data_IF_137972197024
#
_entry.id   IF_137972197024
#
_cell.length_a   1.000
_cell.length_b   1.000
_cell.length_c   1.000
_cell.angle_alpha   90.00
_cell.angle_beta   90.00
_cell.angle_gamma   90.00
#
_symmetry.space_group_name_H-M   'P 1'
#
loop_
_entity.id
_entity.type
_entity.pdbx_description
1 polymer ?
#
# COMPACT_ATOMS: atom_id res chain seq x y z
N UNK A 1 14.76 1.17 -28.88
CA UNK A 1 13.40 0.67 -28.92
C UNK A 1 12.30 0.60 -27.76
N UNK A 2 13.10 1.53 -26.80
CA UNK A 2 12.46 0.67 -25.37
C UNK A 2 11.73 2.60 -24.78
N UNK A 3 11.73 3.13 -25.55
CA UNK A 3 10.81 4.46 -25.37
C UNK A 3 9.37 4.44 -25.49
N UNK A 4 8.70 3.63 -26.33
CA UNK A 4 7.37 3.21 -26.46
C UNK A 4 6.48 3.02 -25.45
N UNK A 5 7.07 1.75 -24.68
CA UNK A 5 6.12 1.70 -23.41
C UNK A 5 6.17 2.03 -22.30
N UNK A 6 7.07 2.91 -22.12
CA UNK A 6 6.96 4.00 -20.98
C UNK A 6 5.82 5.18 -20.79
N UNK A 7 5.63 5.13 -22.44
CA UNK A 7 4.40 6.25 -22.53
C UNK A 7 3.38 6.11 -23.03
N UNK A 8 2.71 4.36 -22.45
CA UNK A 8 1.57 4.23 -23.27
C UNK A 8 0.99 3.70 -21.31
N UNK A 9 0.53 4.39 -20.59
CA UNK A 9 -0.95 5.19 -20.82
C UNK A 9 -2.01 4.12 -20.78
N UNK A 10 -2.45 3.93 -20.16
CA UNK A 10 -3.81 4.60 -19.64
C UNK A 10 -4.18 4.58 -18.14
N UNK A 11 -3.10 5.45 -17.02
CA UNK A 11 -4.38 5.83 -15.94
C UNK A 11 -3.42 6.92 -15.31
N UNK A 12 -2.97 7.85 -17.04
CA UNK A 12 -2.78 9.60 -16.05
C UNK A 12 -3.64 9.90 -15.71
N UNK A 13 -5.01 9.73 -14.96
CA UNK A 13 -6.06 10.04 -14.31
C UNK A 13 -6.30 9.94 -12.89
N UNK A 14 -4.78 10.48 -11.94
CA UNK A 14 -5.80 11.01 -10.73
C UNK A 14 -5.11 9.78 -9.47
N UNK A 15 -4.75 8.69 -9.24
CA UNK A 15 -3.88 8.43 -8.41
C UNK A 15 -2.33 7.73 -8.64
N UNK A 16 -1.93 9.21 -8.47
CA UNK A 16 -0.54 9.72 -7.39
C UNK A 16 -1.13 9.63 -5.92
N UNK A 17 -1.36 8.22 -5.50
CA UNK A 17 -1.38 8.48 -3.97
C UNK A 17 0.22 8.66 -3.91
N UNK A 18 0.94 10.06 -4.24
CA UNK A 18 2.01 10.97 -3.62
C UNK A 18 1.89 10.55 -1.95
N UNK A 19 2.27 9.46 -1.52
CA UNK A 19 2.94 9.36 -0.05
C UNK A 19 3.78 10.30 0.04
N UNK A 20 3.52 11.56 0.38
CA UNK A 20 4.61 12.60 0.55
C UNK A 20 4.64 12.84 2.07
N UNK A 21 5.36 11.79 2.24
CA UNK A 21 5.72 12.00 4.24
C UNK A 21 6.45 13.12 4.19
N UNK A 22 6.51 14.02 3.82
CA UNK A 22 6.55 15.10 3.82
C UNK A 22 5.64 15.94 4.95
N UNK A 23 6.02 15.78 6.48
CA UNK A 23 5.36 15.80 7.59
C UNK A 23 4.90 15.07 8.14
N UNK A 24 5.14 13.89 9.44
CA UNK A 24 4.19 13.17 10.05
C UNK A 24 2.79 13.48 10.15
N UNK A 25 2.31 14.48 10.36
CA UNK A 25 0.92 14.94 10.11
C UNK A 25 0.40 14.28 8.62
N UNK A 26 1.15 14.31 7.58
CA UNK A 26 0.14 13.93 6.09
C UNK A 26 0.29 12.52 6.26
N UNK A 27 1.25 11.87 6.80
CA UNK A 27 0.60 9.78 7.17
C UNK A 27 0.09 9.65 8.11
N UNK A 28 -0.82 10.01 9.17
CA UNK A 28 -1.98 10.06 9.72
C UNK A 28 -3.18 10.28 9.08
N UNK A 29 -3.22 11.53 8.16
CA UNK A 29 -3.66 11.42 7.46
C UNK A 29 -4.66 10.31 6.46
N UNK A 30 -3.45 10.14 5.43
CA UNK A 30 -3.57 8.91 4.47
C UNK A 30 -4.11 7.76 5.16
N UNK A 31 -3.67 6.97 6.59
CA UNK A 31 -3.68 5.76 7.62
C UNK A 31 -5.37 5.96 8.14
N UNK A 32 -5.71 7.18 8.30
CA UNK A 32 -7.06 7.38 8.58
C UNK A 32 -8.18 7.05 7.34
N UNK A 33 -7.51 7.99 6.35
CA UNK A 33 -8.38 7.98 4.93
C UNK A 33 -8.67 5.85 4.52
N UNK A 34 -7.77 5.62 4.42
CA UNK A 34 -7.17 4.31 3.88
C UNK A 34 -7.72 3.38 4.92
N UNK A 35 -7.76 3.36 6.32
CA UNK A 35 -8.49 2.68 7.41
C UNK A 35 -10.22 3.05 7.27
N UNK A 36 -10.77 4.23 6.93
CA UNK A 36 -11.78 4.63 7.18
C UNK A 36 -12.69 3.55 5.78
N UNK A 37 -12.12 3.70 4.52
CA UNK A 37 -11.99 2.80 3.15
C UNK A 37 -12.30 1.59 3.38
N UNK A 38 -11.34 0.95 4.12
CA UNK A 38 -11.36 -0.17 4.15
C UNK A 38 -12.32 -0.68 5.70
N UNK A 39 -12.90 0.12 6.24
CA UNK A 39 -13.83 -0.34 7.26
C UNK A 39 -15.26 -0.18 6.31
N UNK A 40 -15.22 0.75 5.52
CA UNK A 40 -16.39 0.73 5.04
C UNK A 40 -16.69 -0.83 4.33
N UNK A 41 -15.75 -0.89 3.61
CA UNK A 41 -15.69 -2.31 2.37
C UNK A 41 -16.20 -3.41 3.04
N UNK A 42 -15.93 -3.54 4.74
CA UNK A 42 -15.80 -4.88 5.59
C UNK A 42 -17.40 -4.63 5.83
N UNK A 43 -17.92 -3.69 5.92
CA UNK A 43 -19.05 -3.41 6.62
C UNK A 43 -20.03 -3.71 5.41
N UNK A 44 -19.51 -2.92 4.28
CA UNK A 44 -20.86 -3.75 2.88
C UNK A 44 -20.90 -5.10 2.93
N UNK A 45 -19.80 -5.89 2.57
CA UNK A 45 -19.65 -7.19 2.95
C UNK A 45 -20.58 -8.06 3.71
N UNK A 46 -20.36 -7.67 4.86
CA UNK A 46 -20.90 -8.19 6.18
C UNK A 46 -22.44 -8.02 6.19
N UNK A 47 -23.02 -6.74 5.63
CA UNK A 47 -24.19 -6.69 5.04
C UNK A 47 -24.87 -6.71 4.21
N UNK A 48 -23.92 -6.90 3.30
CA UNK A 48 -24.59 -8.04 1.80
C UNK A 48 -24.26 -9.71 2.27
N UNK A 49 -24.15 -9.93 2.84
CA UNK A 49 -24.19 -11.31 3.40
C UNK A 49 -25.01 -11.29 4.08
N UNK A 50 -25.48 -10.66 5.16
CA UNK A 50 -26.42 -10.47 6.58
C UNK A 50 -27.76 -10.94 5.93
N UNK A 51 -28.17 -9.52 5.09
CA UNK A 51 -29.22 -8.66 4.48
C UNK A 51 -29.74 -9.54 3.31
N UNK A 52 -28.85 -10.42 2.88
CA UNK A 52 -29.54 -10.93 1.39
C UNK A 52 -29.40 -10.23 0.23
N UNK A 53 -28.98 -8.84 0.15
CA UNK A 53 -29.22 -8.05 -0.79
C UNK A 53 -28.08 -8.00 -1.93
N UNK A 54 -28.48 -8.41 -2.99
CA UNK A 54 -27.35 -8.48 -4.41
C UNK A 54 -26.71 -7.02 -4.37
N UNK A 55 -27.76 -5.99 -4.21
CA UNK A 55 -26.42 -4.83 -4.76
C UNK A 55 -25.04 -4.39 -3.81
N UNK A 56 -25.34 -4.30 -2.47
CA UNK A 56 -24.22 -4.55 -1.84
C UNK A 56 -22.99 -5.56 -1.82
N UNK A 57 -23.60 -6.72 -2.51
CA UNK A 57 -22.78 -8.37 -2.41
C UNK A 57 -21.76 -7.47 -4.07
N UNK A 58 -22.82 -7.32 -4.84
CA UNK A 58 -22.06 -6.86 -6.40
C UNK A 58 -21.39 -5.85 -6.07
N UNK A 59 -21.42 -4.43 -5.45
CA UNK A 59 -20.40 -3.85 -5.02
C UNK A 59 -19.02 -3.95 -4.65
N UNK A 60 -19.18 -4.86 -3.73
CA UNK A 60 -17.75 -5.38 -2.81
C UNK A 60 -17.39 -6.33 -3.82
N UNK A 61 -17.83 -7.02 -4.83
CA UNK A 61 -17.22 -8.18 -5.57
C UNK A 61 -16.38 -7.28 -6.89
N UNK A 62 -17.13 -5.92 -6.79
CA UNK A 62 -16.39 -5.18 -8.05
C UNK A 62 -15.23 -4.63 -7.28
N UNK A 63 -15.52 -3.96 -6.30
CA UNK A 63 -14.02 -3.23 -5.68
C UNK A 63 -12.99 -4.26 -5.53
N UNK A 64 -13.33 -5.62 -5.45
CA UNK A 64 -12.55 -6.88 -4.61
C UNK A 64 -11.73 -6.94 -6.06
N UNK A 65 -12.00 -6.92 -7.47
CA UNK A 65 -11.63 -7.15 -8.43
C UNK A 65 -10.62 -5.67 -8.62
N UNK A 66 -11.41 -4.40 -8.69
CA UNK A 66 -10.37 -3.26 -8.78
C UNK A 66 -9.28 -3.30 -7.81
N UNK A 67 -9.56 -3.72 -6.63
CA UNK A 67 -7.91 -4.06 -5.93
C UNK A 67 -7.24 -4.48 -6.23
N UNK A 68 -7.53 -5.83 -6.27
CA UNK A 68 -6.93 -6.96 -7.38
C UNK A 68 -5.78 -6.41 -8.16
N UNK A 69 -6.49 -5.55 -9.31
CA UNK A 69 -5.87 -5.00 -10.45
C UNK A 69 -4.94 -4.04 -10.16
N UNK A 70 -5.50 -3.47 -9.64
CA UNK A 70 -4.88 -2.28 -9.02
C UNK A 70 -3.11 -2.95 -8.31
N UNK A 71 -3.17 -3.88 -7.19
CA UNK A 71 -2.60 -4.84 -6.94
C UNK A 71 -1.47 -5.25 -8.08
N UNK A 72 -1.90 -6.03 -8.96
CA UNK A 72 -0.88 -6.61 -9.76
C UNK A 72 -0.31 -5.85 -10.51
N UNK A 73 -1.01 -4.16 -11.37
CA UNK A 73 -0.51 -3.22 -11.65
C UNK A 73 0.54 -2.56 -11.32
N UNK A 74 1.23 -2.49 -9.78
CA UNK A 74 1.77 -2.43 -9.05
C UNK A 74 3.37 -3.16 -9.11
N UNK A 75 2.37 -4.78 -8.30
CA UNK A 75 3.61 -5.27 -7.99
C UNK A 75 4.06 -6.33 -9.31
N UNK A 76 4.24 -5.79 -10.39
CA UNK A 76 4.30 -7.14 -11.81
C UNK A 76 5.89 -6.10 -12.04
N UNK A 77 5.43 -4.75 -12.27
CA UNK A 77 6.63 -3.68 -12.29
C UNK A 77 7.55 -3.74 -11.16
N UNK A 78 7.24 -3.52 -10.22
CA UNK A 78 8.33 -3.73 -9.36
C UNK A 78 9.11 -5.12 -8.95
N UNK A 79 8.80 -5.97 -9.26
CA UNK A 79 9.58 -7.60 -9.24
C UNK A 79 10.00 -7.12 -10.48
N UNK A 80 9.66 -6.77 -11.71
CA UNK A 80 10.96 -6.94 -13.14
C UNK A 80 11.43 -5.82 -12.73
N UNK A 81 11.44 -4.35 -12.37
CA UNK A 81 12.73 -3.43 -12.26
C UNK A 81 13.67 -3.50 -11.39
N UNK A 82 13.76 -4.45 -10.52
CA UNK A 82 14.65 -4.55 -9.20
C UNK A 82 15.89 -3.74 -9.97
N UNK A 83 16.55 -5.09 -10.80
CA UNK A 83 18.45 -4.14 -10.95
C UNK A 83 18.01 -2.67 -11.29
N UNK A 84 17.02 -2.11 -12.26
CA UNK A 84 16.85 -0.98 -12.40
C UNK A 84 16.94 0.16 -11.06
N UNK A 85 16.19 -0.09 -10.30
CA UNK A 85 16.34 0.95 -8.74
C UNK A 85 17.45 0.55 -8.00
N UNK A 86 17.99 -0.54 -7.97
CA UNK A 86 19.34 -0.31 -7.74
C UNK A 86 20.44 0.27 -8.45
N UNK A 87 19.99 0.56 -9.85
CA UNK A 87 20.82 1.37 -10.45
C UNK A 87 20.77 2.65 -10.48
N UNK A 88 19.40 3.26 -10.00
CA UNK A 88 18.84 4.35 -9.89
C UNK A 88 19.26 5.06 -8.71
N UNK A 89 19.37 4.44 -7.58
CA UNK A 89 19.63 4.24 -6.51
C UNK A 89 21.12 4.53 -6.16
N UNK A 90 22.40 3.87 -7.18
CA UNK A 90 23.61 4.27 -7.31
C UNK A 90 23.50 5.31 -7.61
N UNK A 91 23.13 5.73 -9.18
CA UNK A 91 23.26 7.41 -9.75
C UNK A 91 22.68 8.24 -8.48
N UNK A 92 21.74 8.11 -7.78
CA UNK A 92 21.08 9.49 -7.25
C UNK A 92 22.35 9.73 -5.94
N UNK A 93 22.71 8.34 -5.42
CA UNK A 93 23.79 8.67 -4.56
C UNK A 93 25.19 9.28 -4.70
N UNK A 94 25.72 9.03 -5.96
CA UNK A 94 26.40 9.50 -6.38
C UNK A 94 26.30 10.95 -7.10
N UNK A 95 24.95 11.43 -7.50
CA UNK A 95 25.03 12.86 -7.57
C UNK A 95 25.09 14.18 -6.16
N UNK A 96 24.93 13.32 -4.98
CA UNK A 96 25.07 14.31 -3.89
C UNK A 96 26.43 14.19 -3.42
N UNK A 97 27.42 13.52 -4.06
CA UNK A 97 28.93 13.57 -3.58
C UNK A 97 29.26 14.30 -4.33
N UNK A 98 30.34 15.73 -3.38
CA UNK A 98 31.08 15.12 -2.05
C UNK A 98 30.04 15.67 -1.09
N UNK A 99 30.14 15.08 0.04
CA UNK A 99 28.90 14.76 0.90
C UNK A 99 29.28 16.34 1.14
N UNK A 100 30.35 16.48 1.81
CA UNK A 100 30.73 18.11 2.20
C UNK A 100 30.08 19.37 1.95
N UNK A 101 29.71 19.25 0.53
CA UNK A 101 29.04 20.07 -0.34
C UNK A 101 27.47 20.09 -0.68
N UNK A 102 26.84 18.65 0.01
CA UNK A 102 25.47 18.41 -0.05
C UNK A 102 24.91 19.26 0.98
N UNK A 103 23.47 19.37 0.72
CA UNK A 103 22.93 20.42 1.67
C UNK A 103 22.72 19.84 2.90
N UNK A 104 22.05 20.64 3.87
CA UNK A 104 22.72 20.37 5.47
C UNK A 104 21.34 19.14 5.55
N UNK A 105 20.31 19.14 5.36
CA UNK A 105 19.03 18.16 4.72
C UNK A 105 19.76 16.89 4.76
N UNK A 106 20.48 16.74 3.76
CA UNK A 106 21.45 15.25 3.28
C UNK A 106 22.15 14.96 3.84
N UNK A 107 23.24 15.68 4.78
CA UNK A 107 23.92 15.48 5.55
C UNK A 107 23.69 15.34 6.95
N UNK A 108 22.53 15.82 7.43
CA UNK A 108 22.27 15.08 8.46
C UNK A 108 21.52 14.23 8.47
N UNK A 109 21.18 13.44 7.18
CA UNK A 109 20.08 12.10 7.05
C UNK A 109 21.11 11.23 7.21
N UNK A 110 22.57 11.73 5.92
CA UNK A 110 23.70 10.72 6.04
C UNK A 110 23.85 10.39 7.50
N UNK A 111 24.69 11.26 8.26
CA UNK A 111 24.82 11.33 9.67
C UNK A 111 24.21 10.62 10.44
N UNK A 112 22.98 10.56 10.14
CA UNK A 112 22.17 9.43 11.32
C UNK A 112 21.95 8.25 10.91
N UNK A 113 21.87 8.25 9.21
CA UNK A 113 22.31 6.18 9.03
C UNK A 113 23.52 5.71 9.13
N UNK A 114 24.91 6.83 9.55
CA UNK A 114 25.77 6.54 10.03
C UNK A 114 25.63 5.74 10.97
N UNK A 115 25.58 6.60 11.83
CA UNK A 115 25.25 6.01 13.33
C UNK A 115 24.33 5.08 13.37
N UNK A 116 22.85 4.69 12.83
CA UNK A 116 22.35 3.61 12.64
C UNK A 116 22.85 2.27 12.00
N UNK A 117 23.37 2.14 11.40
CA UNK A 117 24.05 1.43 10.52
C UNK A 117 25.58 0.94 10.45
N UNK A 118 26.39 1.50 11.77
CA UNK A 118 27.40 1.75 11.46
C UNK A 118 28.80 1.39 10.80
N UNK A 119 28.08 2.74 9.68
CA UNK A 119 29.31 3.04 8.64
C UNK A 119 29.71 4.14 7.96
N UNK A 120 30.71 4.53 7.46
CA UNK A 120 31.03 5.59 7.10
C UNK A 120 31.43 5.82 5.48
N UNK A 121 30.54 7.10 5.11
CA UNK A 121 30.46 7.77 3.99
C UNK A 121 29.60 6.84 2.96
N UNK A 122 29.30 7.14 1.90
CA UNK A 122 28.37 6.68 1.10
C UNK A 122 29.14 4.95 0.11
N UNK A 123 30.08 5.72 -0.23
CA UNK A 123 30.69 4.66 -1.11
C UNK A 123 32.29 4.49 -0.87
N UNK A 124 32.74 5.35 0.14
CA UNK A 124 33.91 5.76 1.25
C UNK A 124 33.71 6.75 2.39
N UNK A 125 34.81 6.53 3.00
CA UNK A 125 34.88 7.15 4.20
C UNK A 125 35.70 8.69 3.45
N UNK A 126 36.14 8.80 2.36
CA UNK A 126 36.72 9.46 1.40
C UNK A 126 35.31 10.69 0.84
N UNK A 127 34.80 10.29 1.30
CA UNK A 127 33.46 10.77 0.47
C UNK A 127 33.13 12.33 0.89
N UNK A 128 33.40 12.19 2.19
CA UNK A 128 33.23 13.24 3.30
C UNK A 128 34.93 14.14 2.72
N UNK A 129 35.68 14.41 1.87
CA UNK A 129 36.98 14.36 1.53
C UNK A 129 37.94 14.61 3.06
N UNK A 130 38.61 16.25 3.41
CA UNK A 130 38.81 16.17 4.71
C UNK A 130 38.60 16.65 5.78
N UNK A 131 36.70 16.45 5.81
CA UNK A 131 36.25 16.92 7.16
C UNK A 131 35.17 15.28 7.26
N UNK A 132 35.73 14.64 7.75
CA UNK A 132 35.16 13.47 8.47
C UNK A 132 33.89 13.76 9.67
N UNK A 133 33.08 13.16 9.47
CA UNK A 133 31.97 14.16 11.03
C UNK A 133 32.02 12.98 11.71
N UNK A 134 32.04 13.35 12.86
CA UNK A 134 31.82 11.88 14.59
C UNK A 134 30.94 11.23 14.19
N UNK A 135 29.95 11.25 13.32
CA UNK A 135 29.08 9.94 13.25
C UNK A 135 29.79 8.61 12.76
N UNK A 136 30.74 8.99 11.83
CA UNK A 136 31.74 8.08 11.08
C UNK A 136 32.36 7.24 12.56
N UNK A 137 32.34 7.31 13.86
CA UNK A 137 33.39 7.57 14.61
C UNK A 137 32.94 5.93 15.39
N UNK A 138 33.98 5.01 15.33
CA UNK A 138 34.13 3.73 16.34
C UNK A 138 33.94 3.89 17.56
N UNK A 139 32.60 4.05 18.45
CA UNK A 139 32.69 4.11 19.86
C UNK A 139 32.45 2.64 20.51
N UNK A 140 31.68 1.90 20.10
CA UNK A 140 31.73 0.54 20.73
C UNK A 140 33.23 -0.26 21.04
N UNK A 141 33.67 -0.87 21.85
CA UNK A 141 34.36 -2.23 22.25
C UNK A 141 34.13 -3.50 21.45
N UNK A 142 33.05 -3.70 20.76
CA UNK A 142 32.56 -4.42 20.21
C UNK A 142 32.49 -4.45 19.13
N UNK A 143 32.29 -3.22 18.59
CA UNK A 143 33.08 -2.77 17.28
C UNK A 143 34.68 -3.07 16.63
N UNK A 144 35.82 -3.04 17.48
CA UNK A 144 37.00 -3.18 17.73
C UNK A 144 37.59 -4.90 17.79
N UNK A 145 36.48 -5.71 18.35
CA UNK A 145 36.88 -7.28 18.19
C UNK A 145 36.43 -7.95 16.81
N UNK A 146 35.64 -7.26 16.17
CA UNK A 146 35.14 -7.79 14.71
C UNK A 146 35.51 -6.94 13.63
N UNK A 147 36.92 -6.28 13.60
CA UNK A 147 37.54 -5.83 12.59
C UNK A 147 36.94 -4.64 11.31
N UNK A 148 36.15 -4.20 12.01
CA UNK A 148 34.75 -3.21 11.19
C UNK A 148 35.61 -1.77 11.93
N UNK A 149 36.70 -1.88 12.06
CA UNK A 149 37.54 -0.39 12.16
C UNK A 149 38.61 -0.22 11.32
N UNK A 150 39.08 0.57 11.01
CA UNK A 150 40.17 1.29 10.64
C UNK A 150 40.93 2.23 11.15
N UNK A 151 42.01 2.65 11.47
CA UNK A 151 43.08 3.57 12.15
C UNK A 151 43.07 4.63 10.69
N UNK A 152 42.76 5.63 11.13
CA UNK A 152 43.45 6.62 9.66
C UNK A 152 44.32 7.65 10.49
N UNK A 153 45.51 7.55 9.50
CA UNK A 153 46.31 8.46 9.86
C UNK A 153 46.15 10.00 9.74
N UNK A 154 46.84 10.57 11.08
CA UNK A 154 46.46 11.88 11.88
C UNK A 154 46.08 13.00 10.96
N UNK A 155 46.47 13.22 9.53
CA UNK A 155 46.20 14.09 8.44
C UNK A 155 45.00 14.77 8.08
N UNK A 156 44.00 13.88 8.43
CA UNK A 156 42.55 14.27 7.94
C UNK A 156 41.67 14.56 9.40
N UNK A 157 42.73 14.70 10.48
CA UNK A 157 41.84 14.94 11.73
C UNK A 157 41.46 16.50 12.18
N UNK A 158 41.60 17.53 11.09
CA UNK A 158 42.06 18.40 11.97
C UNK A 158 41.17 19.61 12.14
N UNK A 159 40.07 19.32 11.99
CA UNK A 159 38.64 20.34 12.39
C UNK A 159 37.65 19.80 13.12
N UNK A 160 37.75 18.76 14.14
CA UNK A 160 36.94 19.40 15.34
C UNK A 160 37.82 19.62 16.59
N UNK A 161 37.19 20.86 17.34
CA UNK A 161 38.02 21.52 18.14
C UNK A 161 37.35 20.49 19.16
N UNK A 162 38.03 18.81 19.85
CA UNK A 162 38.16 18.51 20.90
C UNK A 162 39.17 17.84 21.34
N UNK A 163 39.98 18.08 22.32
CA UNK A 163 40.84 17.55 23.03
C UNK A 163 40.11 16.55 24.06
N UNK A 164 40.71 15.56 23.45
CA UNK A 164 40.57 13.90 24.30
C UNK A 164 42.20 14.08 23.85
N UNK A 165 42.83 13.30 24.75
CA UNK A 165 44.26 12.58 25.53
C UNK A 165 43.98 11.23 24.39
N UNK A 166 45.30 10.88 23.60
CA UNK A 166 46.32 10.18 23.07
C UNK A 166 45.53 8.78 22.93
N UNK A 167 44.01 8.77 22.30
CA UNK A 167 43.79 7.92 21.83
C UNK A 167 43.23 8.16 19.81
N UNK A 168 43.89 7.13 19.36
CA UNK A 168 43.61 6.90 18.00
C UNK A 168 41.97 6.66 17.46
N UNK A 169 41.94 8.24 16.50
CA UNK A 169 40.27 8.51 16.17
C UNK A 169 39.95 6.67 15.08
N UNK A 170 39.43 5.78 15.76
CA UNK A 170 39.00 4.37 14.76
C UNK A 170 37.59 5.12 13.78
N UNK A 171 37.51 4.69 12.64
CA UNK A 171 36.77 5.40 11.54
C UNK A 171 36.03 3.73 11.16
N UNK A 172 34.54 3.89 10.76
CA UNK A 172 33.99 2.08 10.51
C UNK A 172 34.59 2.62 8.77
N UNK A 173 35.02 0.93 8.54
CA UNK A 173 35.56 1.00 7.54
C UNK A 173 34.18 0.72 5.99
N UNK A 174 33.50 0.43 7.33
CA UNK A 174 32.38 -0.38 5.78
C UNK A 174 31.50 1.12 5.30
N UNK A 175 31.41 0.71 3.80
CA UNK A 175 30.75 1.88 3.47
C UNK A 175 29.40 1.68 3.66
N UNK A 176 28.25 2.53 3.53
CA UNK A 176 26.94 2.91 3.80
C UNK A 176 25.71 2.20 2.29
N UNK A 177 26.19 2.34 1.34
CA UNK A 177 25.58 1.94 0.10
C UNK A 177 25.75 0.95 0.02
N UNK A 178 26.08 -0.28 0.32
CA UNK A 178 25.84 -1.72 0.06
C UNK A 178 24.95 -1.90 1.54
N UNK A 179 25.03 -1.49 2.14
CA UNK A 179 24.11 -1.91 3.16
C UNK A 179 22.70 -1.65 3.09
N UNK A 180 23.01 -0.42 2.57
CA UNK A 180 21.52 0.44 2.29
C UNK A 180 20.91 -0.60 1.00
N UNK A 181 21.57 -0.57 0.14
CA UNK A 181 21.13 -1.59 -1.35
C UNK A 181 20.39 -2.54 -0.81
N UNK A 182 21.23 -2.93 0.36
CA UNK A 182 20.09 -4.76 0.63
C UNK A 182 19.10 -4.41 1.96
N UNK A 183 18.75 -3.23 2.96
CA UNK A 183 17.84 -2.80 3.40
C UNK A 183 16.62 -2.36 2.25
N UNK A 184 16.88 -2.21 0.97
CA UNK A 184 15.74 -1.84 -0.04
C UNK A 184 15.46 -2.73 -0.77
N UNK A 185 15.79 -4.01 -0.92
CA UNK A 185 16.08 -4.75 -1.57
C UNK A 185 15.14 -6.04 -0.97
N UNK A 186 15.44 -6.18 0.28
CA UNK A 186 14.92 -6.70 1.37
C UNK A 186 13.11 -6.03 1.64
N UNK A 187 13.03 -5.13 1.52
CA UNK A 187 12.08 -4.10 1.92
C UNK A 187 11.34 -4.00 0.87
N UNK A 188 11.50 -4.32 -0.60
CA UNK A 188 10.33 -4.13 -1.74
C UNK A 188 10.16 -5.84 -1.85
N UNK A 189 11.11 -6.53 -1.24
CA UNK A 189 10.40 -8.24 -1.47
C UNK A 189 9.35 -8.70 -0.06
N UNK A 190 9.71 -7.30 1.04
CA UNK A 190 8.75 -7.96 2.30
C UNK A 190 7.23 -7.09 1.38
N UNK A 191 7.12 -6.14 0.80
CA UNK A 191 6.36 -5.15 0.39
C UNK A 191 5.69 -6.05 -1.19
N UNK A 192 6.11 -6.88 -2.19
CA UNK A 192 5.47 -7.57 -2.18
C UNK A 192 5.11 -8.36 -2.29
N UNK A 193 5.49 -9.45 -0.97
CA UNK A 193 4.98 -10.34 -0.32
C UNK A 193 3.79 -9.88 0.44
N UNK A 194 3.17 -8.71 0.98
CA UNK A 194 2.43 -8.02 1.31
C UNK A 194 1.32 -7.97 0.48
N UNK A 195 1.42 -7.20 -0.54
CA UNK A 195 0.90 -6.87 -2.23
C UNK A 195 -0.13 -7.95 -2.06
N UNK A 196 0.87 -9.16 -2.90
CA UNK A 196 0.67 -10.94 -2.95
C UNK A 196 -0.43 -11.50 -1.92
N UNK A 197 -0.16 -11.21 -0.83
CA UNK A 197 -0.83 -11.95 0.37
C UNK A 197 -2.41 -11.23 0.39
N UNK A 198 -2.32 -9.46 0.22
CA UNK A 198 -4.00 -8.62 -0.22
C UNK A 198 -4.47 -9.17 -1.67
N UNK A 199 -3.71 -9.36 -2.69
CA UNK A 199 -4.40 -9.52 -3.95
C UNK A 199 -5.29 -11.01 -3.28
N UNK A 200 -4.58 -12.27 -3.17
CA UNK A 200 -5.33 -13.50 -2.34
C UNK A 200 -6.67 -13.72 -1.50
N UNK A 201 -6.53 -12.56 -0.79
CA UNK A 201 -7.59 -11.87 0.05
C UNK A 201 -8.63 -11.22 -0.55
N UNK A 202 -8.54 -10.69 -1.52
CA UNK A 202 -9.63 -10.18 -2.45
C UNK A 202 -10.32 -10.91 -3.23
N UNK A 203 -9.16 -11.72 -4.03
CA UNK A 203 -9.92 -13.03 -4.88
C UNK A 203 -10.48 -14.16 -4.13
N UNK A 204 -10.45 -14.51 -2.99
CA UNK A 204 -11.16 -15.26 -1.38
C UNK A 204 -12.23 -14.39 -1.45
N UNK A 205 -12.49 -13.07 -1.28
CA UNK A 205 -13.48 -12.38 -1.01
C UNK A 205 -14.59 -11.80 -2.08
N UNK A 206 -13.66 -11.94 -3.11
CA UNK A 206 -14.33 -12.11 -4.56
C UNK A 206 -15.39 -13.45 -4.66
N UNK A 207 -14.55 -14.42 -4.91
CA UNK A 207 -15.03 -16.00 -4.58
C UNK A 207 -15.79 -16.29 -4.03
N UNK A 208 -16.16 -16.04 -2.77
CA UNK A 208 -17.10 -15.81 -1.70
C UNK A 208 -18.88 -15.43 -1.97
N UNK A 209 -18.44 -13.84 -2.41
CA UNK A 209 -19.29 -13.23 -2.58
C UNK A 209 -20.15 -13.59 -4.40
N UNK A 210 -19.11 -14.13 -5.25
CA UNK A 210 -19.69 -14.53 -6.61
C UNK A 210 -20.62 -15.69 -6.23
N UNK A 211 -20.36 -16.58 -4.89
CA UNK A 211 -20.63 -18.01 -4.64
C UNK A 211 -22.46 -17.42 -3.57
N UNK A 212 -22.35 -16.41 -3.04
CA UNK A 212 -23.28 -15.89 -2.58
C UNK A 212 -24.63 -15.53 -3.40
N UNK A 213 -24.02 -14.32 -4.40
CA UNK A 213 -24.87 -13.70 -5.36
C UNK A 213 -25.38 -15.13 -5.77
N UNK A 214 -24.83 -15.74 -6.51
CA UNK A 214 -25.86 -17.16 -7.48
C UNK A 214 -26.65 -18.23 -6.64
N UNK A 215 -26.21 -17.86 -5.50
CA UNK A 215 -27.03 -18.97 -4.10
C UNK A 215 -28.62 -17.82 -4.37
N UNK A 216 -27.98 -16.49 -4.04
CA UNK A 216 -29.43 -15.30 -3.79
C UNK A 216 -30.20 -15.50 -5.61
N UNK A 217 -29.17 -15.20 -6.81
CA UNK A 217 -29.80 -15.46 -7.66
C UNK A 217 -30.80 -17.20 -8.08
N UNK A 218 -30.44 -18.20 -7.78
CA UNK A 218 -30.74 -19.29 -7.90
C UNK A 218 -32.27 -19.40 -6.84
N UNK A 219 -32.62 -18.74 -5.91
CA UNK A 219 -33.73 -18.58 -4.86
C UNK A 219 -34.68 -18.24 -5.38
N UNK A 220 -34.52 -17.09 -6.23
CA UNK A 220 -35.37 -16.07 -6.78
C UNK A 220 -35.80 -16.45 -7.90
N UNK A 221 -35.03 -17.28 -9.04
CA UNK A 221 -35.39 -17.81 -9.79
C UNK A 221 -36.37 -19.12 -10.20
N UNK A 222 -36.17 -20.09 -8.78
CA UNK A 222 -36.83 -21.00 -8.84
C UNK A 222 -38.63 -20.51 -7.80
N UNK A 223 -38.89 -19.13 -8.30
CA UNK A 223 -40.84 -19.01 -8.47
C UNK A 223 -41.07 -18.59 -10.18
N UNK A 224 -41.28 -19.66 -10.95
CA UNK A 224 -41.74 -19.27 -12.21
C UNK A 224 -43.69 -19.43 -11.35
N UNK A 225 -43.98 -18.37 -10.91
CA UNK A 225 -45.36 -17.91 -10.77
C UNK A 225 -45.88 -18.17 -12.47
N UNK A 226 -45.99 -20.28 -12.77
CA UNK A 226 -47.18 -19.87 -13.99
C UNK A 226 -48.18 -21.38 -13.33
N UNK A 227 -48.87 -21.20 -12.70
CA UNK A 227 -50.08 -21.52 -12.39
C UNK A 227 -51.13 -21.56 -13.79
N UNK A 228 -51.11 -22.40 -14.42
CA UNK A 228 -52.19 -22.61 -15.40
C UNK A 228 -53.39 -23.57 -15.79
N UNK A 229 -54.41 -22.97 -15.31
CA UNK A 229 -55.67 -24.63 -15.17
C UNK A 229 -55.53 -25.41 -16.34
N UNK A 230 -55.98 -26.83 -16.11
CA UNK A 230 -56.88 -27.87 -16.65
C UNK A 230 -56.63 -29.49 -16.08
N UNK A 231 -56.86 -30.20 -15.16
CA UNK A 231 -57.71 -31.20 -15.44
C UNK A 231 -58.11 -32.05 -14.06
N UNK A 232 -59.07 -31.60 -13.49
CA UNK A 232 -59.71 -32.72 -11.72
C UNK A 232 -59.50 -34.12 -12.49
N UNK A 233 -59.34 -34.86 -11.37
CA UNK A 233 -59.64 -34.97 -9.66
C UNK A 233 -58.38 -35.55 -8.83
N UNK A 234 -57.77 -35.32 -8.09
CA UNK A 234 -57.63 -35.63 -6.83
C UNK A 234 -57.14 -35.08 -5.86
N UNK A 235 -57.95 -35.37 -4.47
CA UNK A 235 -57.99 -35.11 -3.28
C UNK A 235 -56.83 -34.94 -2.55
N UNK A 236 -56.14 -33.66 -2.07
CA UNK A 236 -55.07 -33.60 -1.28
C UNK A 236 -55.47 -32.61 -0.48
N UNK A 237 -55.73 -32.62 1.00
CA UNK A 237 -55.10 -30.93 1.48
C UNK A 237 -53.83 -30.73 1.98
N UNK A 238 -53.59 -29.79 2.14
CA UNK A 238 -52.65 -29.09 2.76
C UNK A 238 -52.53 -27.52 3.12
N UNK A 239 -53.35 -27.76 4.55
CA UNK A 239 -53.10 -25.73 4.56
C UNK A 239 -51.85 -25.61 5.14
N UNK A 240 -51.31 -24.65 4.93
CA UNK A 240 -50.44 -23.96 4.93
C UNK A 240 -50.65 -22.25 4.60
N UNK A 241 -51.19 -21.20 5.08
CA UNK A 241 -51.28 -19.87 5.07
C UNK A 241 -49.54 -19.32 4.40
N UNK A 242 -49.75 -18.32 3.79
CA UNK A 242 -48.10 -16.94 3.68
C UNK A 242 -48.68 -15.88 3.87
N UNK A 243 -48.09 -14.67 4.31
CA UNK A 243 -48.49 -13.97 4.89
C UNK A 243 -48.77 -12.34 3.99
N UNK A 244 -49.86 -11.91 4.46
CA UNK A 244 -50.16 -10.84 3.40
C UNK A 244 -49.41 -9.95 3.74
N UNK A 245 -48.58 -8.99 2.69
CA UNK A 245 -48.05 -7.88 2.83
C UNK A 245 -49.11 -6.66 1.71
N UNK A 246 -49.68 -5.94 2.68
CA UNK A 246 -50.83 -4.81 2.21
C UNK A 246 -49.94 -3.63 1.91
N UNK A 247 -49.74 -3.31 0.43
CA UNK A 247 -50.29 -1.88 -0.12
C UNK A 247 -49.35 -0.78 1.21
N UNK A 248 -48.63 0.03 0.55
CA UNK A 248 -48.30 1.42 1.65
C UNK A 248 -47.53 1.68 0.40
N UNK A 249 -47.42 2.51 -0.92
CA UNK A 249 -47.25 3.16 -1.42
C UNK A 249 -47.60 3.50 -2.55
N UNK A 250 -48.67 5.08 -2.92
CA UNK A 250 -49.05 5.54 -3.54
C UNK A 250 -50.10 6.90 -2.81
N UNK A 251 -49.20 7.01 -3.47
CA UNK A 251 -49.03 9.22 -4.07
C UNK A 251 -48.73 10.28 -5.04
N UNK A 252 -48.75 11.02 -5.53
CA UNK A 252 -50.54 11.41 -6.27
C UNK A 252 -49.77 11.51 -7.31
N UNK A 253 -51.38 11.15 -8.66
CA UNK A 253 -51.40 12.34 -9.45
C UNK A 253 -52.70 11.77 -9.72
N UNK A 254 -54.18 12.98 -10.11
CA UNK A 254 -53.58 14.15 -10.82
C UNK A 254 -55.01 14.75 -10.77
N UNK A 255 -54.89 16.05 -10.76
CA UNK A 255 -55.97 17.65 -10.89
C UNK A 255 -56.77 16.84 -12.09
N UNK A 256 -57.99 17.34 -11.85
CA UNK A 256 -58.60 18.75 -12.93
C UNK A 256 -60.29 18.65 -12.72
N UNK A 257 -60.89 19.09 -12.67
CA UNK A 257 -62.44 20.00 -12.18
C UNK A 257 -63.79 19.58 -12.89
N UNK A 258 -64.73 19.77 -12.33
CA UNK A 258 -66.17 19.71 -12.34
C UNK A 258 -66.97 20.71 -11.27
N UNK A 259 -67.92 21.68 -11.92
CA UNK A 259 -68.95 22.41 -11.33
C UNK A 259 -69.60 21.89 -10.32
N UNK A 260 -70.21 22.73 -9.68
CA UNK A 260 -71.40 23.35 -9.29
C UNK A 260 -72.63 22.59 -8.63
N UNK A 261 -73.19 23.00 -7.04
CA UNK A 261 -74.63 23.14 -6.45
C UNK A 261 -75.07 22.34 -6.13
N UNK A 262 -75.71 22.86 -5.22
CA UNK A 262 -77.07 22.51 -4.15
C UNK A 262 -76.48 22.82 -2.94
#
# INVERSE_FOLDING_TARGET
MPCTIMKIMLFDSGWEVKLDFENQTKGFVVLYVVGGITMAMSLLGAYGAHREKRIPLIVFLVACFIVCFCLLRVAVPTAMYRPEVEQIMEEKFREVLPLNEASPDVRQLTERIQLSLKCCGLFSYTDWGNNVPDSCLCQAEEDQMEGTCLNIPYQLLFLSEFRVTGSQKLIYKQACFPILKDYVAEALDILLGIAFGFAALALLGAVISAVLLAQLRSSTVAVPVVFSVSSHPSKFNFSSHPPKYSELYNEPEKREPDYCSG
#
